data_IF_057958936445
#
_entry.id   IF_057958936445
#
_cell.length_a   1.000
_cell.length_b   1.000
_cell.length_c   1.000
_cell.angle_alpha   90.00
_cell.angle_beta   90.00
_cell.angle_gamma   90.00
#
_symmetry.space_group_name_H-M   'P 1'
#
loop_
_entity.id
_entity.type
_entity.pdbx_description
1 polymer ?
#
# COMPACT_ATOMS: atom_id res chain seq x y z
N UNK A 1 7.70 23.64 -25.36
CA UNK A 1 8.66 22.64 -24.56
C UNK A 1 9.41 22.06 -25.76
N UNK A 2 7.97 20.81 -26.28
CA UNK A 2 9.10 19.86 -26.94
C UNK A 2 9.46 20.46 -28.23
N UNK A 3 8.43 21.20 -28.68
CA UNK A 3 8.90 22.04 -29.99
C UNK A 3 10.16 22.86 -30.14
N UNK A 4 10.00 23.45 -29.03
CA UNK A 4 11.28 24.87 -28.16
C UNK A 4 12.65 23.74 -28.54
N UNK A 5 12.49 22.84 -27.79
CA UNK A 5 13.73 22.21 -27.86
C UNK A 5 14.56 21.38 -29.31
N UNK A 6 13.39 21.33 -29.91
CA UNK A 6 14.16 20.60 -31.10
C UNK A 6 14.53 22.26 -32.28
N UNK A 7 13.74 23.45 -31.72
CA UNK A 7 14.55 24.72 -31.95
C UNK A 7 15.88 24.94 -32.11
N UNK A 8 16.41 24.44 -30.38
CA UNK A 8 17.54 24.16 -30.07
C UNK A 8 18.75 23.61 -31.09
N UNK A 9 17.89 22.53 -30.77
CA UNK A 9 18.83 21.63 -31.72
C UNK A 9 19.52 22.04 -32.97
N UNK A 10 18.25 22.86 -34.06
CA UNK A 10 18.40 23.00 -35.16
C UNK A 10 19.80 24.27 -35.49
N UNK A 11 19.27 25.23 -33.80
CA UNK A 11 20.34 26.36 -33.75
C UNK A 11 19.68 27.64 -33.72
N UNK A 12 18.27 27.64 -34.29
CA UNK A 12 16.96 28.60 -34.71
C UNK A 12 16.88 29.26 -33.60
N UNK A 13 16.87 28.73 -32.44
CA UNK A 13 16.89 29.49 -30.71
C UNK A 13 18.18 28.82 -30.10
N UNK A 14 18.04 29.68 -28.57
CA UNK A 14 19.03 29.76 -27.62
C UNK A 14 18.48 29.08 -26.44
N UNK A 15 18.89 28.10 -25.24
CA UNK A 15 18.48 27.91 -24.65
C UNK A 15 18.09 28.88 -22.95
N UNK A 16 18.97 29.62 -23.04
CA UNK A 16 18.83 31.01 -22.23
C UNK A 16 17.50 31.32 -22.18
N UNK A 17 16.92 31.84 -24.23
CA UNK A 17 15.40 31.93 -24.19
C UNK A 17 14.36 31.13 -23.97
N UNK A 18 14.78 30.14 -23.84
CA UNK A 18 13.45 28.84 -23.97
C UNK A 18 13.47 28.82 -22.33
N UNK A 19 14.47 28.77 -21.76
CA UNK A 19 14.35 28.97 -20.41
C UNK A 19 13.95 29.56 -19.30
N UNK A 20 14.26 31.28 -20.08
CA UNK A 20 13.58 32.29 -19.53
C UNK A 20 11.74 32.41 -19.63
N UNK A 21 11.54 32.19 -20.99
CA UNK A 21 10.03 32.34 -21.37
C UNK A 21 9.31 30.88 -20.30
N UNK A 22 10.05 29.77 -20.28
CA UNK A 22 9.25 29.29 -19.79
C UNK A 22 9.21 29.60 -18.01
N UNK A 23 10.19 30.17 -17.57
CA UNK A 23 10.28 30.49 -16.24
C UNK A 23 9.23 31.66 -16.07
N UNK A 24 9.69 32.78 -16.40
CA UNK A 24 8.51 33.92 -16.60
C UNK A 24 7.16 33.41 -16.30
N UNK A 25 6.65 32.63 -17.74
CA UNK A 25 5.01 31.89 -17.00
C UNK A 25 5.14 31.02 -15.77
N UNK A 26 6.04 30.30 -15.52
CA UNK A 26 5.69 28.99 -14.51
C UNK A 26 5.98 29.88 -12.89
N UNK A 27 6.84 30.82 -12.84
CA UNK A 27 7.25 31.45 -11.39
C UNK A 27 6.07 32.26 -11.03
N UNK A 28 4.86 32.70 -11.58
CA UNK A 28 3.71 33.16 -11.05
C UNK A 28 2.69 32.28 -10.68
N UNK A 29 3.03 31.37 -11.23
CA UNK A 29 1.70 30.23 -11.29
C UNK A 29 2.43 29.59 -9.61
N UNK A 30 3.74 28.99 -9.99
CA UNK A 30 4.34 28.49 -8.41
C UNK A 30 3.99 29.38 -7.19
N UNK A 31 4.29 30.64 -7.27
CA UNK A 31 3.96 31.70 -6.07
C UNK A 31 2.67 31.86 -6.08
N UNK A 32 1.60 32.04 -6.77
CA UNK A 32 0.37 31.45 -6.68
C UNK A 32 -0.29 30.16 -5.54
N UNK A 33 0.25 29.03 -6.18
CA UNK A 33 0.12 27.62 -5.27
C UNK A 33 0.93 27.77 -4.33
N UNK A 34 1.85 28.73 -3.93
CA UNK A 34 3.10 28.32 -2.57
C UNK A 34 2.25 29.52 -1.78
N UNK A 35 1.33 30.63 -2.09
CA UNK A 35 0.53 31.21 -0.99
C UNK A 35 -0.89 30.58 -0.79
N UNK A 36 -1.32 29.95 -1.29
CA UNK A 36 -2.58 29.63 -1.59
C UNK A 36 -2.59 28.16 -0.83
N UNK A 37 -1.59 27.17 -1.14
CA UNK A 37 -1.65 25.82 -0.58
C UNK A 37 -1.89 26.50 0.90
N UNK A 38 -2.51 26.30 1.82
CA UNK A 38 -2.67 26.04 3.21
C UNK A 38 -1.77 24.58 3.16
N UNK A 39 -0.89 24.57 4.17
CA UNK A 39 0.09 23.97 5.14
C UNK A 39 -0.62 23.25 5.91
N UNK A 40 -1.13 22.02 5.10
CA UNK A 40 -1.94 21.50 5.87
C UNK A 40 -1.10 20.44 6.60
N UNK A 41 -0.93 20.72 7.85
CA UNK A 41 -0.56 20.10 9.04
C UNK A 41 -1.39 18.76 9.01
N UNK A 42 -0.99 18.00 8.42
CA UNK A 42 -2.06 16.42 8.09
C UNK A 42 -1.65 16.08 9.79
N UNK A 43 -2.11 16.74 10.78
CA UNK A 43 -2.26 16.39 12.01
C UNK A 43 -2.71 14.70 11.87
N UNK A 44 -1.55 14.13 11.85
CA UNK A 44 -1.82 12.20 11.82
C UNK A 44 -3.02 12.34 12.92
N UNK A 45 -3.97 11.31 12.29
CA UNK A 45 -5.14 10.44 13.28
C UNK A 45 -4.44 10.06 14.12
N UNK A 46 -4.64 10.18 15.44
CA UNK A 46 -4.06 9.62 16.63
C UNK A 46 -4.54 7.74 16.38
N UNK A 47 -3.53 7.08 16.83
CA UNK A 47 -3.40 6.01 16.61
C UNK A 47 -3.25 5.11 17.58
N UNK A 48 -3.09 5.78 19.01
CA UNK A 48 -3.43 5.44 20.08
C UNK A 48 -2.25 4.51 20.80
N UNK A 49 -1.55 4.23 20.10
CA UNK A 49 -0.12 3.65 20.37
C UNK A 49 0.83 4.71 20.57
N UNK A 50 1.66 3.69 21.34
CA UNK A 50 2.82 5.09 22.10
C UNK A 50 4.15 4.88 21.51
N UNK A 51 4.47 5.62 21.18
CA UNK A 51 6.36 5.06 20.64
C UNK A 51 7.39 4.68 21.61
N UNK A 52 7.88 3.25 21.24
CA UNK A 52 8.58 2.81 22.22
C UNK A 52 9.98 3.39 22.38
N UNK A 53 10.69 4.04 22.49
CA UNK A 53 11.99 5.26 21.99
C UNK A 53 11.18 6.54 22.87
N UNK A 54 10.10 7.12 23.04
CA UNK A 54 10.01 8.58 23.96
C UNK A 54 8.95 8.54 24.82
N UNK A 55 8.32 7.53 24.61
CA UNK A 55 6.73 7.38 25.34
C UNK A 55 5.72 8.18 24.58
N UNK A 56 5.57 8.97 23.41
CA UNK A 56 4.90 10.22 22.59
C UNK A 56 3.94 9.57 21.76
N UNK A 57 2.97 10.07 21.77
CA UNK A 57 1.73 9.42 21.01
C UNK A 57 2.33 8.62 19.86
N UNK A 58 2.03 7.96 19.19
CA UNK A 58 2.27 7.72 17.72
C UNK A 58 0.78 7.98 16.44
N UNK A 59 1.29 9.03 15.81
CA UNK A 59 0.05 9.29 14.52
C UNK A 59 0.09 8.65 13.46
N UNK A 60 -0.52 8.78 13.02
CA UNK A 60 -0.74 8.18 11.17
C UNK A 60 -0.60 9.43 10.41
N UNK A 61 0.80 8.82 9.44
CA UNK A 61 1.04 10.15 8.55
C UNK A 61 1.29 8.65 6.97
N UNK A 62 0.99 9.60 5.67
CA UNK A 62 1.18 9.09 4.57
C UNK A 62 2.28 9.53 3.92
N UNK A 63 3.01 8.53 3.24
CA UNK A 63 4.01 8.69 2.71
C UNK A 63 4.15 8.24 0.98
N UNK A 64 4.87 7.56 0.19
CA UNK A 64 5.31 6.88 -1.03
C UNK A 64 4.37 5.58 -1.08
N UNK A 65 4.65 5.13 0.81
CA UNK A 65 4.61 3.68 0.22
C UNK A 65 3.05 3.21 1.04
N UNK A 66 2.33 4.73 1.35
CA UNK A 66 1.23 4.16 2.02
C UNK A 66 0.72 4.60 3.32
N UNK A 67 0.09 4.82 4.01
CA UNK A 67 -0.40 5.06 5.06
C UNK A 67 1.08 4.19 6.58
N UNK A 68 1.21 5.06 7.30
CA UNK A 68 2.12 4.64 7.89
C UNK A 68 2.38 5.40 9.59
N UNK A 69 2.81 4.31 11.09
CA UNK A 69 2.42 5.15 12.05
C UNK A 69 4.31 5.98 12.43
N UNK A 70 3.69 7.29 12.76
CA UNK A 70 5.06 8.19 12.46
C UNK A 70 5.17 8.48 14.56
N UNK A 71 6.48 8.60 14.89
CA UNK A 71 5.98 9.49 16.65
C UNK A 71 5.69 10.81 16.33
N UNK A 72 4.93 11.25 16.97
CA UNK A 72 4.07 13.02 17.04
C UNK A 72 5.71 13.50 17.03
N UNK A 73 6.38 13.25 18.12
CA UNK A 73 7.85 13.89 18.54
C UNK A 73 8.71 14.35 17.44
N UNK A 74 8.34 14.18 15.87
CA UNK A 74 9.19 14.39 15.15
C UNK A 74 9.44 15.82 14.50
N UNK A 75 10.67 16.45 14.62
CA UNK A 75 12.00 15.68 14.67
C UNK A 75 12.87 15.32 15.34
N UNK A 76 12.62 15.06 16.47
CA UNK A 76 13.30 15.29 17.43
C UNK A 76 13.15 13.39 17.73
N UNK A 77 12.09 12.36 17.45
CA UNK A 77 11.87 11.01 17.24
C UNK A 77 11.66 10.62 16.07
N UNK A 78 12.44 10.05 15.38
CA UNK A 78 12.36 9.74 13.60
C UNK A 78 11.74 7.98 13.90
N UNK A 79 11.06 7.58 14.71
CA UNK A 79 10.62 6.23 15.38
C UNK A 79 9.31 5.94 14.26
N UNK A 80 9.20 5.39 13.52
CA UNK A 80 8.51 4.86 12.28
C UNK A 80 8.28 3.44 12.32
N UNK A 81 6.60 3.19 12.46
CA UNK A 81 6.40 1.61 12.10
C UNK A 81 5.38 1.34 10.70
N UNK A 82 5.31 0.30 10.55
CA UNK A 82 4.52 -0.42 9.19
C UNK A 82 3.08 -0.19 9.97
N UNK A 83 1.76 0.17 9.13
CA UNK A 83 0.88 -0.49 9.69
C UNK A 83 0.56 -1.87 9.54
N UNK A 84 0.46 -2.73 9.71
CA UNK A 84 0.23 -4.18 9.38
C UNK A 84 -1.38 -4.27 9.33
N UNK A 85 -1.69 -4.79 8.29
CA UNK A 85 -3.44 -4.53 8.11
C UNK A 85 -3.52 -6.14 8.69
N UNK A 86 -3.96 -6.58 10.05
CA UNK A 86 -4.29 -8.13 10.46
C UNK A 86 -5.88 -8.52 10.38
N UNK A 87 -5.73 -9.59 9.48
CA UNK A 87 -7.51 -9.74 8.92
C UNK A 87 -7.99 -10.88 9.93
N UNK A 88 -7.44 -10.79 11.13
CA UNK A 88 -8.03 -11.95 12.17
C UNK A 88 -8.20 -13.52 11.83
N UNK A 89 -7.68 -13.35 11.03
CA UNK A 89 -8.05 -14.98 10.50
C UNK A 89 -6.28 -16.09 11.16
N UNK A 90 -6.75 -17.06 11.80
CA UNK A 90 -5.73 -17.64 12.02
C UNK A 90 -4.56 -18.59 11.34
N UNK A 91 -3.71 -18.36 11.15
CA UNK A 91 -2.39 -19.47 10.38
C UNK A 91 -2.95 -20.78 10.40
N UNK A 92 -3.34 -21.54 8.85
CA UNK A 92 -4.02 -22.73 9.16
C UNK A 92 -2.31 -23.60 9.43
N UNK A 93 -1.12 -23.12 8.95
CA UNK A 93 0.02 -23.89 9.24
C UNK A 93 0.55 -24.00 10.74
N UNK A 94 0.80 -23.31 11.76
CA UNK A 94 0.70 -22.91 13.14
C UNK A 94 -0.01 -22.74 14.06
N UNK A 95 -1.54 -22.11 13.64
CA UNK A 95 -2.38 -22.35 14.65
C UNK A 95 -2.24 -21.32 15.57
N UNK A 96 -1.01 -20.59 15.95
CA UNK A 96 -0.88 -19.28 16.55
C UNK A 96 -0.87 -17.88 16.14
N UNK A 97 -0.01 -17.90 15.16
CA UNK A 97 -0.22 -16.34 13.92
C UNK A 97 -1.25 -16.18 13.71
N UNK A 98 -1.63 -14.86 12.84
CA UNK A 98 -2.90 -14.01 12.44
C UNK A 98 -1.82 -14.06 10.73
N UNK A 99 -3.19 -13.88 10.09
CA UNK A 99 -2.73 -13.85 8.62
C UNK A 99 -2.87 -12.12 8.37
N UNK A 100 -1.82 -11.49 8.17
CA UNK A 100 -1.51 -9.89 7.76
C UNK A 100 -1.10 -9.72 6.32
N UNK A 101 -1.51 -9.17 6.05
CA UNK A 101 -1.49 -8.24 4.13
C UNK A 101 -0.11 -7.60 4.39
N UNK A 102 0.73 -8.14 3.25
CA UNK A 102 1.97 -7.52 2.99
C UNK A 102 2.11 -7.34 1.54
N UNK A 103 3.37 -6.37 1.27
CA UNK A 103 3.65 -5.77 -0.40
C UNK A 103 5.14 -6.31 -0.47
N UNK A 104 5.09 -7.25 -1.53
CA UNK A 104 6.56 -7.80 -1.79
C UNK A 104 7.24 -6.68 -2.40
N UNK A 105 8.53 -7.02 -2.66
CA UNK A 105 9.12 -5.93 -3.50
C UNK A 105 9.12 -5.14 -4.94
N UNK A 106 7.96 -6.06 -5.72
CA UNK A 106 7.89 -5.99 -6.68
C UNK A 106 6.13 -5.30 -6.49
N UNK A 107 5.61 -5.12 -5.36
CA UNK A 107 4.50 -4.42 -5.28
C UNK A 107 3.44 -5.22 -5.13
N UNK A 108 3.27 -6.16 -5.66
CA UNK A 108 2.09 -7.39 -5.48
C UNK A 108 1.94 -7.71 -4.17
N UNK A 109 0.89 -7.38 -3.76
CA UNK A 109 0.33 -7.74 -2.00
C UNK A 109 0.20 -9.52 -2.08
N UNK A 110 0.13 -9.84 -0.61
CA UNK A 110 0.56 -11.51 -0.63
C UNK A 110 -0.07 -11.40 1.22
N UNK A 111 -0.14 -12.23 1.30
CA UNK A 111 -0.74 -12.49 2.82
C UNK A 111 -0.12 -13.49 3.53
N UNK A 112 0.68 -12.72 4.68
CA UNK A 112 1.72 -13.98 6.03
C UNK A 112 1.87 -14.12 6.78
N UNK A 113 1.93 -14.81 7.45
CA UNK A 113 1.65 -15.24 9.03
C UNK A 113 2.40 -14.32 9.52
N UNK A 114 1.56 -13.56 10.74
CA UNK A 114 2.46 -12.76 11.97
C UNK A 114 3.71 -13.17 12.69
N UNK A 115 3.55 -14.52 12.84
CA UNK A 115 4.91 -15.11 13.23
C UNK A 115 6.09 -15.33 12.68
N UNK A 116 6.53 -14.96 11.51
CA UNK A 116 7.67 -14.61 10.74
C UNK A 116 8.68 -14.30 11.72
N UNK A 117 10.23 -15.09 11.39
CA UNK A 117 10.24 -16.19 10.80
C UNK A 117 9.96 -17.57 11.36
N UNK A 118 9.23 -17.42 11.98
CA UNK A 118 8.98 -18.89 12.92
C UNK A 118 8.20 -19.89 12.08
N UNK A 119 7.42 -19.22 11.03
CA UNK A 119 6.03 -19.53 10.34
C UNK A 119 6.20 -18.61 9.41
N UNK A 120 6.34 -19.53 8.34
CA UNK A 120 6.86 -19.14 6.42
C UNK A 120 5.72 -19.30 5.64
N UNK A 121 4.15 -19.41 6.23
CA UNK A 121 3.33 -19.37 5.28
C UNK A 121 2.47 -18.21 4.87
N UNK A 122 2.53 -18.29 3.40
CA UNK A 122 2.38 -17.37 2.54
C UNK A 122 1.19 -17.67 1.72
N UNK A 123 0.84 -16.67 1.59
CA UNK A 123 -1.26 -17.07 0.31
C UNK A 123 -0.69 -15.73 -0.45
N UNK A 124 -1.26 -15.83 -1.72
CA UNK A 124 -1.35 -14.76 -3.00
C UNK A 124 -2.48 -14.05 -3.21
N UNK A 125 -3.87 -14.84 -2.74
CA UNK A 125 -4.91 -14.40 -2.66
C UNK A 125 -5.39 -13.95 -1.52
N UNK A 126 -6.57 -13.19 -1.36
CA UNK A 126 -7.24 -12.85 -0.09
C UNK A 126 -7.47 -14.03 0.76
N UNK A 127 -7.24 -14.41 1.85
CA UNK A 127 -7.93 -14.87 2.53
C UNK A 127 -9.37 -14.94 3.06
N UNK A 128 -10.36 -15.51 3.35
CA UNK A 128 -11.45 -15.60 3.77
C UNK A 128 -11.09 -16.34 5.44
N UNK A 129 -11.85 -16.10 6.37
CA UNK A 129 -12.28 -16.83 7.69
C UNK A 129 -13.24 -17.98 6.98
N UNK A 130 -13.57 -18.71 6.14
CA UNK A 130 -14.17 -20.04 6.15
C UNK A 130 -13.12 -20.74 5.20
N UNK A 131 -13.24 -21.93 6.22
CA UNK A 131 -12.93 -23.28 6.10
C UNK A 131 -13.38 -24.21 5.09
N UNK A 132 -11.79 -25.25 3.92
CA UNK A 132 -12.62 -25.86 3.21
C UNK A 132 -13.27 -26.82 3.76
N UNK A 133 -14.38 -27.57 3.35
CA UNK A 133 -15.20 -28.30 4.18
C UNK A 133 -14.45 -29.88 3.78
N UNK A 134 -13.68 -30.24 2.36
CA UNK A 134 -12.87 -30.91 2.25
C UNK A 134 -11.78 -31.34 2.65
N UNK A 135 -10.82 -30.00 2.94
CA UNK A 135 -9.77 -30.17 2.97
C UNK A 135 -9.08 -29.58 4.60
N UNK A 136 -9.84 -29.09 4.98
CA UNK A 136 -9.61 -28.04 5.79
C UNK A 136 -9.09 -26.96 5.87
N UNK A 137 -8.53 -26.40 4.74
CA UNK A 137 -7.68 -25.27 4.25
C UNK A 137 -8.57 -23.91 4.20
N UNK A 138 -8.07 -23.18 4.50
CA UNK A 138 -8.53 -21.50 4.17
C UNK A 138 -8.84 -21.21 2.33
N UNK A 139 -10.19 -20.97 2.84
CA UNK A 139 -10.45 -20.21 1.23
C UNK A 139 -10.17 -19.07 0.86
N UNK A 140 -9.75 -18.41 -0.60
CA UNK A 140 -9.05 -17.40 -0.92
C UNK A 140 -10.45 -16.60 -2.20
N UNK A 141 -10.35 -15.18 -2.05
CA UNK A 141 -10.85 -14.98 -3.19
C UNK A 141 -9.88 -14.67 -4.29
N UNK A 142 -10.36 -14.74 -5.24
CA UNK A 142 -9.76 -14.44 -6.72
C UNK A 142 -11.20 -13.40 -7.42
N UNK A 143 -10.56 -12.04 -7.52
CA UNK A 143 -11.16 -11.18 -8.22
C UNK A 143 -10.58 -11.22 -9.88
N UNK A 144 -11.77 -11.20 -10.67
CA UNK A 144 -11.74 -11.62 -12.01
C UNK A 144 -12.15 -9.79 -12.99
N UNK A 145 -11.01 -9.55 -13.82
CA UNK A 145 -11.77 -8.09 -14.39
C UNK A 145 -12.96 -8.09 -15.39
N UNK A 146 -13.41 -9.57 -15.41
CA UNK A 146 -14.66 -9.66 -16.26
C UNK A 146 -15.66 -10.69 -15.52
N UNK A 147 -16.29 -10.50 -14.65
CA UNK A 147 -17.00 -11.14 -13.93
C UNK A 147 -17.07 -11.39 -12.70
N UNK A 148 -17.44 -11.93 -11.85
CA UNK A 148 -17.99 -12.31 -10.46
C UNK A 148 -17.26 -12.48 -9.73
N UNK A 149 -16.54 -12.12 -8.24
CA UNK A 149 -15.46 -12.76 -7.57
C UNK A 149 -15.69 -14.24 -7.29
N UNK A 150 -14.76 -14.65 -7.60
CA UNK A 150 -15.19 -16.43 -7.00
C UNK A 150 -14.05 -17.07 -5.95
N UNK A 151 -14.71 -17.91 -4.73
CA UNK A 151 -13.67 -18.29 -3.92
C UNK A 151 -12.94 -19.86 -4.36
N UNK A 152 -11.91 -19.79 -4.17
CA UNK A 152 -11.73 -21.15 -4.17
C UNK A 152 -10.79 -21.42 -3.35
N UNK A 153 -10.52 -22.86 -2.84
CA UNK A 153 -9.49 -23.80 -1.62
C UNK A 153 -8.16 -22.71 -1.62
N UNK A 154 -7.14 -22.76 -1.19
CA UNK A 154 -6.13 -22.73 -0.95
C UNK A 154 -5.18 -23.72 -1.52
N UNK A 155 -5.69 -25.00 -1.26
CA UNK A 155 -4.89 -26.05 -1.41
C UNK A 155 -5.38 -26.41 -3.11
N UNK A 156 -3.67 -26.88 -3.69
CA UNK A 156 -4.16 -27.18 -5.24
C UNK A 156 -4.21 -28.56 -5.13
N UNK A 157 -4.23 -29.45 -4.36
CA UNK A 157 -4.72 -31.26 -4.95
C UNK A 157 -6.39 -31.19 -4.05
N UNK A 158 -7.12 -29.53 -3.73
CA UNK A 158 -8.43 -30.04 -3.96
C UNK A 158 -9.00 -29.27 -4.41
N UNK A 159 -10.54 -30.29 -4.91
CA UNK A 159 -11.59 -30.21 -5.95
C UNK A 159 -12.28 -28.64 -6.07
N UNK A 160 -12.47 -28.39 -4.49
CA UNK A 160 -13.00 -26.66 -4.70
C UNK A 160 -11.46 -25.59 -5.04
N UNK A 161 -10.48 -26.35 -5.07
CA UNK A 161 -9.77 -25.46 -5.85
C UNK A 161 -9.44 -25.19 -7.89
N UNK A 162 -10.74 -26.12 -8.20
CA UNK A 162 -10.79 -26.28 -9.39
C UNK A 162 -12.66 -25.68 -9.36
N UNK A 163 -13.10 -25.96 -8.79
CA UNK A 163 -15.07 -25.56 -9.13
C UNK A 163 -14.69 -24.61 -7.67
N UNK A 164 -14.35 -23.26 -8.23
CA UNK A 164 -14.53 -22.03 -7.37
C UNK A 164 -16.13 -21.85 -7.23
N UNK A 165 -16.54 -21.36 -5.90
CA UNK A 165 -18.08 -20.71 -5.67
C UNK A 165 -18.30 -19.56 -6.11
N UNK A 166 -19.40 -19.18 -6.83
CA UNK A 166 -19.39 -17.98 -7.06
C UNK A 166 -20.16 -16.71 -5.75
N UNK A 167 -19.15 -16.34 -5.62
CA UNK A 167 -20.13 -14.81 -4.52
C UNK A 167 -20.86 -14.10 -4.87
N UNK A 168 -22.10 -14.70 -5.00
CA UNK A 168 -23.53 -14.21 -5.16
C UNK A 168 -23.43 -12.91 -3.99
N UNK A 169 -23.22 -11.51 -4.42
CA UNK A 169 -23.30 -10.57 -3.50
C UNK A 169 -25.33 -10.56 -3.51
N UNK A 170 -25.60 -10.36 -1.93
CA UNK A 170 -27.06 -10.18 -1.66
C UNK A 170 -27.17 -9.00 -1.56
#
# INVERSE_FOLDING_TARGET
MEEELDDIEQGKDTYTHVLQEFYDVFKPEMDVAEQQMEKVAVAGQDSGQVCELCGAPMVYKFGRFGKFLACSNFPECRNTKAIVEDLGITCPKCGQGSLIKRKSKRGRVFYGCSEYPNCDFVLWNQPIDKKCPVCGSIMVVKHYKKGPDKIFCSNAECENHKKGEAINEE
#
